data_IF_430399254116
#
_entry.id   IF_430399254116
#
_cell.length_a   1.000
_cell.length_b   1.000
_cell.length_c   1.000
_cell.angle_alpha   90.00
_cell.angle_beta   90.00
_cell.angle_gamma   90.00
#
_symmetry.space_group_name_H-M   'P 1'
#
loop_
_entity.id
_entity.type
_entity.pdbx_description
1 polymer ?
#
# COMPACT_ATOMS: atom_id res chain seq x y z
N UNK A 1 86.27 -27.56 27.74
CA UNK A 1 85.52 -27.32 27.20
C UNK A 1 83.78 -27.20 27.43
N UNK A 2 83.58 -25.98 28.08
CA UNK A 2 82.51 -26.07 28.91
C UNK A 2 81.49 -26.09 27.83
N UNK A 3 80.01 -26.76 28.54
CA UNK A 3 78.51 -26.73 28.16
C UNK A 3 77.86 -26.25 29.17
N UNK A 4 77.25 -24.84 29.05
CA UNK A 4 76.29 -24.51 30.46
C UNK A 4 75.48 -24.72 29.95
N UNK A 5 74.21 -25.60 30.50
CA UNK A 5 72.90 -25.48 30.36
C UNK A 5 72.27 -24.31 30.76
N UNK A 6 71.19 -23.51 29.76
CA UNK A 6 70.17 -22.71 30.00
C UNK A 6 69.56 -22.35 30.25
N UNK A 7 68.98 -22.47 31.36
CA UNK A 7 67.36 -22.74 32.26
C UNK A 7 66.56 -21.00 31.95
N UNK A 8 65.12 -21.24 31.31
CA UNK A 8 64.35 -20.33 31.34
C UNK A 8 64.03 -19.19 32.55
N UNK A 9 64.18 -17.99 32.66
CA UNK A 9 64.27 -17.08 33.19
C UNK A 9 62.48 -17.02 33.34
N UNK A 10 61.76 -17.18 34.36
CA UNK A 10 60.40 -17.51 34.68
C UNK A 10 60.03 -15.45 34.91
N UNK A 11 59.51 -14.69 34.23
CA UNK A 11 59.03 -13.37 34.31
C UNK A 11 58.36 -13.33 35.08
N UNK A 12 57.81 -13.38 36.44
CA UNK A 12 56.67 -12.53 37.27
C UNK A 12 56.10 -11.34 37.01
N UNK A 13 55.09 -10.95 35.82
CA UNK A 13 54.73 -10.24 35.84
C UNK A 13 53.31 -9.66 37.03
N UNK A 14 53.57 -9.27 37.95
CA UNK A 14 52.79 -9.05 38.98
C UNK A 14 51.94 -7.99 37.98
N UNK A 15 50.53 -8.15 38.15
CA UNK A 15 49.83 -7.46 37.34
C UNK A 15 48.85 -6.38 38.83
N UNK A 16 49.44 -4.72 38.77
CA UNK A 16 48.37 -3.95 39.76
C UNK A 16 47.03 -4.32 39.44
N UNK A 17 46.17 -5.16 40.14
CA UNK A 17 44.45 -4.87 39.89
C UNK A 17 44.43 -3.62 41.09
N UNK A 18 44.43 -2.54 40.31
CA UNK A 18 43.68 -1.25 40.90
C UNK A 18 43.02 -1.82 41.89
N UNK A 19 42.84 -0.87 42.59
CA UNK A 19 41.64 -1.25 44.16
C UNK A 19 40.99 -0.40 43.36
N UNK A 20 39.36 -1.57 42.85
CA UNK A 20 38.37 -0.92 43.18
C UNK A 20 38.16 -0.45 44.54
N UNK A 21 37.60 0.87 44.68
CA UNK A 21 37.19 1.14 46.08
C UNK A 21 35.56 0.69 46.01
N UNK A 22 35.07 0.15 47.33
CA UNK A 22 33.75 -0.32 47.39
C UNK A 22 32.99 0.99 47.17
N UNK A 23 31.62 0.43 46.24
CA UNK A 23 30.55 1.91 46.40
C UNK A 23 29.75 1.78 47.63
N UNK A 24 29.63 3.16 47.83
CA UNK A 24 28.72 3.71 48.99
C UNK A 24 26.94 2.94 48.98
N UNK A 25 26.91 3.02 48.00
CA UNK A 25 25.66 2.06 47.52
C UNK A 25 25.10 1.32 46.40
N UNK A 26 24.38 0.54 46.62
CA UNK A 26 24.17 0.28 45.14
C UNK A 26 22.61 0.05 45.08
N UNK A 27 22.30 -0.17 42.96
CA UNK A 27 21.39 0.13 42.76
C UNK A 27 20.67 -1.10 42.04
N UNK A 28 19.65 -1.71 42.33
CA UNK A 28 18.81 -2.69 41.21
C UNK A 28 17.65 -1.58 40.70
N UNK A 29 17.38 -1.72 39.55
CA UNK A 29 15.85 -1.14 39.01
C UNK A 29 15.04 -2.15 38.54
N UNK A 30 13.84 -2.24 38.57
CA UNK A 30 12.64 -3.38 37.84
C UNK A 30 11.86 -2.12 36.23
N UNK A 31 11.56 -2.67 35.09
CA UNK A 31 10.90 -2.03 34.63
C UNK A 31 8.96 -2.22 34.87
N UNK A 32 8.52 -1.09 34.97
CA UNK A 32 7.47 -1.25 34.95
C UNK A 32 6.15 -0.71 33.57
N UNK A 33 5.86 -1.32 32.61
CA UNK A 33 4.94 -0.79 31.61
C UNK A 33 3.79 -0.20 31.78
N UNK A 34 3.97 0.92 31.10
CA UNK A 34 3.01 2.08 31.98
C UNK A 34 1.76 1.66 32.00
N UNK A 35 0.69 0.52 30.97
CA UNK A 35 -0.23 0.21 30.99
C UNK A 35 -0.59 -0.87 32.35
N UNK A 36 0.31 -1.72 32.59
CA UNK A 36 0.74 -2.26 33.59
C UNK A 36 0.32 -2.11 35.29
N UNK A 37 0.06 -2.60 35.91
CA UNK A 37 -0.13 -1.68 37.40
C UNK A 37 0.92 -2.41 38.24
N UNK A 38 1.56 -3.59 37.88
CA UNK A 38 2.65 -4.09 38.48
C UNK A 38 4.40 -4.24 37.83
N UNK A 39 5.39 -3.82 38.48
CA UNK A 39 6.37 -3.97 37.81
C UNK A 39 6.97 -5.25 37.89
N UNK A 40 7.18 -6.22 36.68
CA UNK A 40 7.86 -7.42 36.74
C UNK A 40 9.15 -7.15 37.15
N UNK A 41 10.11 -8.05 37.39
CA UNK A 41 11.45 -8.55 37.56
C UNK A 41 11.95 -8.21 36.21
N UNK A 42 13.34 -7.80 36.50
CA UNK A 42 13.90 -7.48 35.17
C UNK A 42 15.11 -8.80 34.95
N UNK A 43 14.46 -9.45 34.09
CA UNK A 43 15.27 -10.78 33.48
C UNK A 43 15.78 -11.51 32.41
N UNK A 44 15.53 -10.02 31.56
CA UNK A 44 16.01 -10.28 30.53
C UNK A 44 16.42 -9.12 29.48
N UNK A 45 17.00 -9.00 28.41
CA UNK A 45 17.32 -7.70 27.48
C UNK A 45 15.70 -7.30 26.93
N UNK A 46 14.71 -8.54 26.82
CA UNK A 46 13.45 -8.18 26.05
C UNK A 46 12.29 -7.22 26.35
N UNK A 47 12.62 -6.87 27.76
CA UNK A 47 11.90 -6.20 28.90
C UNK A 47 12.45 -4.74 28.24
N UNK A 48 13.64 -4.78 27.87
CA UNK A 48 14.15 -3.19 27.93
C UNK A 48 13.36 -2.95 26.35
N UNK A 49 14.12 -4.03 25.69
CA UNK A 49 13.73 -3.99 24.12
C UNK A 49 11.94 -3.16 23.85
N UNK A 50 11.06 -3.95 24.62
CA UNK A 50 9.62 -4.02 25.01
C UNK A 50 9.19 -2.55 24.89
N UNK A 51 9.93 -1.78 25.48
CA UNK A 51 9.85 0.06 26.25
C UNK A 51 10.83 0.74 25.63
N UNK A 52 11.39 0.36 24.78
CA UNK A 52 12.62 1.85 24.08
C UNK A 52 13.70 1.72 24.71
N UNK A 53 13.59 1.06 25.87
CA UNK A 53 15.10 1.88 27.06
C UNK A 53 16.57 0.86 26.12
N UNK A 54 17.17 1.77 25.80
CA UNK A 54 18.76 1.01 25.77
C UNK A 54 19.59 1.25 26.49
N UNK A 55 19.31 2.57 27.37
CA UNK A 55 20.30 2.37 29.12
C UNK A 55 19.76 2.82 30.19
N UNK A 56 20.38 2.94 31.48
CA UNK A 56 20.18 3.32 32.53
C UNK A 56 21.04 4.63 33.31
N UNK A 57 20.62 5.89 33.41
CA UNK A 57 21.98 7.12 33.89
C UNK A 57 21.33 6.97 35.21
N UNK A 58 22.33 6.82 36.08
CA UNK A 58 21.92 7.18 37.84
C UNK A 58 22.93 7.91 37.93
N UNK A 59 22.18 9.49 38.50
CA UNK A 59 22.57 10.58 38.69
C UNK A 59 22.34 10.94 40.24
N UNK A 60 23.68 11.14 41.15
CA UNK A 60 23.90 10.95 42.46
C UNK A 60 23.82 12.41 42.54
N UNK A 61 23.14 13.18 43.45
CA UNK A 61 23.14 14.31 43.86
C UNK A 61 23.30 15.14 45.32
N UNK A 62 23.66 16.06 45.99
CA UNK A 62 23.72 16.06 47.37
C UNK A 62 22.39 17.08 47.98
N UNK A 63 22.63 17.68 48.91
CA UNK A 63 21.24 18.48 49.26
C UNK A 63 20.95 19.31 48.94
N UNK A 64 22.21 20.28 48.17
CA UNK A 64 22.46 21.54 47.35
C UNK A 64 21.97 21.36 46.55
N UNK A 65 21.60 20.09 45.62
CA UNK A 65 21.41 19.54 44.27
C UNK A 65 22.66 20.12 43.37
N UNK A 66 23.66 20.03 44.11
CA UNK A 66 25.01 19.72 43.31
C UNK A 66 25.12 18.51 42.27
N UNK A 67 25.27 17.88 41.47
CA UNK A 67 25.64 16.77 41.20
C UNK A 67 27.27 16.46 41.65
N UNK A 68 27.22 15.24 41.89
CA UNK A 68 28.16 14.60 42.77
C UNK A 68 28.92 13.29 41.80
N UNK A 69 28.10 12.52 40.85
CA UNK A 69 28.55 11.35 39.88
C UNK A 69 27.19 10.87 38.87
N UNK A 70 27.61 10.63 37.82
CA UNK A 70 26.59 10.29 36.95
C UNK A 70 27.08 9.40 36.35
N UNK A 71 26.36 7.99 36.00
CA UNK A 71 27.09 6.69 35.43
C UNK A 71 25.93 6.43 34.50
N UNK A 72 26.14 6.23 33.41
CA UNK A 72 25.75 5.03 32.24
C UNK A 72 25.44 3.46 32.58
N UNK A 73 24.45 3.11 32.61
CA UNK A 73 24.89 1.73 32.22
C UNK A 73 23.85 1.11 31.12
N UNK A 74 23.99 -0.26 30.65
CA UNK A 74 22.99 -1.53 29.59
C UNK A 74 21.54 -1.37 30.34
N UNK A 75 20.74 -1.13 29.75
CA UNK A 75 19.13 -1.61 30.49
C UNK A 75 19.62 -2.53 31.23
N UNK A 76 20.24 -3.68 30.70
CA UNK A 76 20.17 -5.40 31.28
C UNK A 76 21.83 -5.53 31.19
N UNK A 77 22.57 -4.94 32.30
CA UNK A 77 23.73 -5.33 32.37
C UNK A 77 24.29 -6.41 32.83
N UNK A 78 25.98 -7.11 32.63
CA UNK A 78 25.73 -8.48 32.70
C UNK A 78 25.35 -8.76 34.40
N UNK A 79 25.16 -9.50 33.88
CA UNK A 79 24.56 -10.47 35.80
C UNK A 79 23.66 -9.85 36.09
N UNK A 80 22.58 -8.92 35.86
CA UNK A 80 21.30 -8.91 36.08
C UNK A 80 20.49 -9.65 35.89
N UNK A 81 20.96 -10.68 35.44
CA UNK A 81 20.30 -12.14 35.01
C UNK A 81 20.35 -13.18 36.97
N UNK A 82 20.83 -12.61 37.53
CA UNK A 82 20.65 -12.87 39.26
C UNK A 82 19.72 -11.72 39.53
N UNK A 83 18.96 -12.39 40.65
CA UNK A 83 17.74 -11.29 41.18
C UNK A 83 18.63 -10.50 41.98
N UNK A 84 19.70 -10.62 42.84
CA UNK A 84 20.25 -10.11 43.64
C UNK A 84 21.23 -9.10 43.60
N UNK A 85 22.01 -9.46 42.04
CA UNK A 85 22.74 -8.52 41.05
C UNK A 85 22.26 -6.87 41.19
N UNK A 86 23.20 -6.27 41.05
CA UNK A 86 22.98 -4.41 41.29
C UNK A 86 24.48 -3.61 40.80
N UNK A 87 23.77 -2.77 40.22
CA UNK A 87 24.74 -1.57 39.68
C UNK A 87 25.32 -0.83 40.81
N UNK A 88 26.87 -0.55 40.59
CA UNK A 88 27.38 0.02 42.10
C UNK A 88 27.51 1.35 41.61
N UNK A 89 27.00 2.28 42.55
CA UNK A 89 27.13 3.51 42.83
C UNK A 89 28.44 4.19 43.48
N UNK A 90 28.58 6.00 43.30
CA UNK A 90 29.46 6.19 43.89
C UNK A 90 29.77 5.99 45.30
N UNK A 91 31.29 6.20 45.78
CA UNK A 91 32.08 6.41 46.83
C UNK A 91 31.39 7.83 47.33
N UNK A 92 31.01 8.03 48.32
CA UNK A 92 30.67 9.25 49.45
C UNK A 92 30.81 8.94 50.71
N UNK A 93 31.18 10.88 50.93
CA UNK A 93 30.73 10.41 52.48
C UNK A 93 29.75 10.36 52.83
N UNK A 94 29.84 10.16 54.57
CA UNK A 94 28.23 10.13 55.63
C UNK A 94 27.49 11.38 54.78
N UNK A 95 26.38 11.17 55.01
CA UNK A 95 25.55 12.76 54.43
C UNK A 95 24.09 11.95 53.62
N UNK A 96 22.95 12.33 53.15
CA UNK A 96 22.00 12.29 52.48
C UNK A 96 22.21 12.88 50.95
N UNK A 97 21.62 11.96 50.11
CA UNK A 97 22.18 12.42 48.89
C UNK A 97 20.46 11.79 48.22
N UNK A 98 20.44 12.36 46.65
CA UNK A 98 19.30 12.51 45.99
C UNK A 98 19.98 11.65 44.97
N UNK A 99 19.30 10.49 44.90
CA UNK A 99 20.17 9.62 43.51
C UNK A 99 18.61 8.97 42.41
N UNK A 100 18.89 9.87 41.40
CA UNK A 100 17.75 10.06 40.20
C UNK A 100 18.34 8.65 39.02
N UNK A 101 17.04 7.80 38.31
CA UNK A 101 17.31 6.71 38.21
C UNK A 101 16.73 6.75 36.78
N UNK A 102 17.40 7.48 35.83
CA UNK A 102 16.79 7.57 34.53
C UNK A 102 16.65 6.69 33.31
N UNK A 103 15.78 6.22 32.74
CA UNK A 103 15.53 4.94 31.42
C UNK A 103 15.91 5.91 30.15
N UNK A 104 16.84 5.60 29.60
CA UNK A 104 17.55 6.69 28.13
C UNK A 104 17.29 5.52 26.77
N UNK A 105 16.24 5.99 25.90
CA UNK A 105 15.63 5.63 24.41
C UNK A 105 17.55 5.24 23.64
N UNK A 106 16.74 5.37 22.67
CA UNK A 106 18.24 5.22 21.39
C UNK A 106 19.41 6.63 21.62
N UNK A 107 20.51 6.45 21.87
CA UNK A 107 21.49 7.33 21.59
C UNK A 107 21.69 7.73 22.42
N UNK A 108 21.28 7.19 23.80
CA UNK A 108 21.55 7.71 25.20
C UNK A 108 20.51 9.04 25.50
N UNK A 109 19.32 9.17 24.74
CA UNK A 109 18.95 9.71 25.07
C UNK A 109 17.77 10.02 25.56
N UNK A 110 17.07 10.97 26.54
CA UNK A 110 15.97 10.66 27.70
C UNK A 110 14.51 11.14 27.28
N UNK A 111 13.69 10.19 27.60
CA UNK A 111 12.10 10.32 27.25
C UNK A 111 11.61 11.49 27.94
N UNK A 112 11.27 12.36 27.01
CA UNK A 112 10.58 13.95 27.60
C UNK A 112 8.99 14.12 26.94
N UNK A 113 8.81 14.84 28.33
CA UNK A 113 7.29 15.50 27.41
C UNK A 113 6.33 16.53 27.24
N UNK A 114 8.02 17.48 27.13
CA UNK A 114 7.52 18.71 26.39
C UNK A 114 8.47 19.41 25.15
N UNK A 115 8.64 18.65 23.96
CA UNK A 115 9.64 18.93 22.87
C UNK A 115 11.03 19.40 22.46
N UNK A 116 11.52 18.96 21.61
CA UNK A 116 10.74 18.65 19.97
C UNK A 116 11.49 17.01 19.52
N UNK A 117 10.75 16.64 18.69
CA UNK A 117 10.63 15.58 17.72
C UNK A 117 12.45 15.79 17.79
N UNK A 118 13.03 14.83 16.92
CA UNK A 118 14.11 15.02 16.18
C UNK A 118 14.09 15.22 14.75
N UNK A 119 14.07 16.16 14.19
CA UNK A 119 14.46 17.15 12.42
C UNK A 119 15.30 15.75 11.77
N UNK A 120 14.53 15.57 11.40
CA UNK A 120 14.83 14.20 9.86
C UNK A 120 16.25 15.12 10.09
N UNK A 121 17.31 14.18 9.95
CA UNK A 121 19.21 14.71 9.27
C UNK A 121 19.08 15.94 9.05
N UNK A 122 20.18 16.94 9.80
CA UNK A 122 21.24 17.68 9.25
C UNK A 122 22.17 18.13 10.34
N UNK A 123 23.19 18.07 10.13
CA UNK A 123 24.46 18.43 11.38
C UNK A 123 24.11 17.84 12.64
N UNK A 124 25.69 17.33 13.24
CA UNK A 124 25.92 17.01 14.59
C UNK A 124 25.77 18.14 15.36
N UNK A 125 24.51 18.62 15.94
CA UNK A 125 24.73 19.57 17.10
C UNK A 125 24.02 18.89 18.27
N UNK A 126 24.94 18.56 19.26
CA UNK A 126 24.78 17.99 20.34
C UNK A 126 23.02 18.03 21.12
N UNK A 127 22.86 16.79 21.43
CA UNK A 127 21.67 16.52 22.20
C UNK A 127 20.98 17.34 23.06
N UNK A 128 20.04 18.37 22.75
CA UNK A 128 19.78 19.65 24.20
C UNK A 128 19.63 19.25 25.27
N UNK A 129 19.95 18.78 26.13
CA UNK A 129 19.96 17.90 27.58
C UNK A 129 18.63 18.96 28.54
N UNK A 130 17.84 19.98 27.84
CA UNK A 130 17.04 20.57 28.00
C UNK A 130 15.43 19.61 28.09
N UNK A 131 15.49 18.77 28.53
CA UNK A 131 14.00 18.33 29.31
C UNK A 131 13.40 18.94 30.61
N UNK A 132 12.24 19.58 30.07
CA UNK A 132 11.41 20.18 31.31
C UNK A 132 10.88 19.25 32.13
N UNK A 133 10.56 18.15 31.49
CA UNK A 133 9.67 16.50 32.37
C UNK A 133 10.27 15.90 31.49
N UNK A 134 11.06 15.14 32.65
CA UNK A 134 11.48 13.45 31.89
C UNK A 134 10.77 12.49 32.54
N UNK A 135 10.01 11.38 31.65
CA UNK A 135 8.77 10.50 31.62
C UNK A 135 9.59 9.25 32.71
N UNK A 136 10.36 8.94 31.75
CA UNK A 136 10.73 7.44 32.58
C UNK A 136 11.77 7.56 33.33
N UNK A 137 11.83 8.13 34.65
CA UNK A 137 12.58 8.67 35.64
C UNK A 137 11.87 8.13 37.08
N UNK A 138 12.88 8.02 38.02
CA UNK A 138 12.29 7.93 39.41
C UNK A 138 13.57 8.52 40.34
N UNK A 139 13.31 9.39 41.36
CA UNK A 139 14.57 9.68 42.44
C UNK A 139 14.19 9.17 43.85
N UNK A 140 15.00 8.84 44.51
CA UNK A 140 15.05 8.23 45.41
C UNK A 140 15.82 8.91 46.33
N UNK A 141 15.69 9.40 47.77
CA UNK A 141 17.14 9.71 48.56
C UNK A 141 17.84 8.11 49.14
N UNK A 142 18.74 8.33 49.24
CA UNK A 142 20.07 7.54 49.88
C UNK A 142 21.00 7.87 51.07
N UNK A 143 20.82 7.00 52.23
CA UNK A 143 21.40 7.78 53.94
C UNK A 143 23.12 7.21 53.77
N UNK A 144 23.76 7.87 53.31
CA UNK A 144 25.37 7.21 53.83
C UNK A 144 25.19 7.03 55.40
N UNK A 145 25.89 5.99 56.24
CA UNK A 145 26.66 6.52 57.13
C UNK A 145 27.55 6.63 57.73
N UNK A 146 28.48 6.92 58.58
CA UNK A 146 29.71 7.10 58.60
C UNK A 146 30.58 6.13 58.16
N UNK A 147 29.99 5.04 58.30
CA UNK A 147 31.29 3.84 58.30
C UNK A 147 31.13 3.98 56.38
N UNK A 148 30.53 4.80 55.58
CA UNK A 148 30.44 4.93 54.30
C UNK A 148 29.36 4.18 53.63
N UNK A 149 28.89 3.13 54.69
CA UNK A 149 27.96 2.07 53.92
C UNK A 149 26.45 2.86 53.65
N UNK A 150 26.08 2.35 52.47
CA UNK A 150 24.65 3.06 52.49
C UNK A 150 23.70 1.40 52.09
N UNK A 151 21.97 2.02 52.24
CA UNK A 151 21.22 0.66 52.36
C UNK A 151 21.42 0.54 50.45
N UNK A 152 20.59 -0.85 49.86
CA UNK A 152 21.03 -0.57 48.63
C UNK A 152 19.31 0.00 48.28
N UNK A 153 19.93 0.25 47.30
CA UNK A 153 18.20 0.89 46.43
C UNK A 153 17.50 -0.16 45.30
N UNK A 154 16.38 0.03 45.59
CA UNK A 154 15.09 -1.00 44.45
C UNK A 154 14.53 0.09 44.21
N UNK A 155 14.42 0.27 43.19
CA UNK A 155 14.12 1.33 42.26
C UNK A 155 12.87 0.80 41.07
N UNK A 156 11.60 1.11 41.04
CA UNK A 156 10.56 0.74 39.88
C UNK A 156 10.56 2.41 38.61
N UNK A 157 10.77 2.46 37.56
CA UNK A 157 11.17 2.91 36.79
C UNK A 157 9.57 2.40 35.62
N UNK A 158 8.71 3.32 34.92
CA UNK A 158 7.81 3.39 34.86
C UNK A 158 7.87 3.65 33.21
N UNK A 159 7.84 3.29 32.11
CA UNK A 159 8.20 2.97 30.83
C UNK A 159 7.70 4.34 30.32
N UNK A 160 8.24 4.79 29.31
CA UNK A 160 7.62 6.12 28.47
C UNK A 160 6.25 5.49 27.93
N UNK A 161 5.05 6.46 28.13
CA UNK A 161 3.86 5.87 26.84
C UNK A 161 4.50 5.63 25.77
N UNK A 162 3.49 5.02 24.71
CA UNK A 162 4.23 4.28 23.35
C UNK A 162 3.83 5.48 22.14
N UNK A 163 3.22 6.69 22.40
CA UNK A 163 3.38 8.18 21.75
C UNK A 163 5.04 9.04 22.22
N UNK A 164 5.88 8.15 22.54
CA UNK A 164 7.07 9.23 23.21
C UNK A 164 8.29 8.09 23.43
N UNK A 165 7.64 6.78 23.84
CA UNK A 165 8.81 5.66 23.86
C UNK A 165 9.89 5.37 22.41
N UNK A 166 9.01 5.82 21.45
CA UNK A 166 10.94 5.65 20.44
C UNK A 166 10.41 4.34 19.65
N UNK A 167 9.71 3.88 19.94
CA UNK A 167 8.74 2.56 19.24
C UNK A 167 7.76 2.66 18.63
N UNK A 168 7.59 2.05 17.13
CA UNK A 168 6.37 1.58 16.53
C UNK A 168 5.55 0.64 16.68
N UNK A 169 4.48 0.48 17.71
CA UNK A 169 3.93 -0.11 19.04
C UNK A 169 3.11 -0.85 17.96
N UNK A 170 2.31 -0.14 16.93
CA UNK A 170 0.78 -0.29 16.34
C UNK A 170 1.97 -1.07 14.73
N UNK A 171 2.94 -0.67 14.62
CA UNK A 171 3.79 -1.47 13.38
C UNK A 171 2.95 -1.27 12.15
N UNK A 172 2.85 0.06 12.04
CA UNK A 172 2.39 0.75 10.92
C UNK A 172 3.90 1.46 9.94
N UNK A 173 4.35 1.97 10.65
CA UNK A 173 6.00 2.24 10.16
C UNK A 173 5.96 3.91 10.78
N UNK A 174 5.13 4.56 11.21
CA UNK A 174 5.35 5.48 12.18
C UNK A 174 5.61 5.01 13.57
N UNK A 175 6.20 6.48 14.59
CA UNK A 175 6.66 6.23 15.65
C UNK A 175 6.37 7.81 16.39
N UNK A 176 6.00 7.50 17.16
CA UNK A 176 5.65 8.27 18.60
C UNK A 176 4.67 9.52 17.55
N UNK A 177 4.88 10.84 18.14
CA UNK A 177 4.06 11.69 17.52
C UNK A 177 4.38 11.99 15.81
N UNK A 178 5.23 11.03 15.08
CA UNK A 178 5.33 11.15 13.61
C UNK A 178 4.09 9.92 13.45
N UNK A 179 3.53 9.11 14.79
CA UNK A 179 2.41 8.58 14.13
C UNK A 179 1.03 9.15 14.19
N UNK A 180 0.28 9.06 13.19
CA UNK A 180 -1.32 9.96 13.45
C UNK A 180 -2.18 9.73 14.45
N UNK A 181 -1.97 8.16 14.59
CA UNK A 181 -2.44 7.70 16.20
C UNK A 181 -2.87 8.30 17.59
N UNK A 182 -1.47 9.03 17.54
CA UNK A 182 -1.37 9.59 18.80
C UNK A 182 -1.62 11.08 19.09
N UNK A 183 -1.90 11.59 17.58
CA UNK A 183 -2.89 12.69 17.74
C UNK A 183 -2.64 14.06 18.35
N UNK A 184 -1.04 14.06 18.22
CA UNK A 184 -0.20 15.28 19.36
C UNK A 184 -0.07 14.70 20.46
N UNK A 185 -0.56 13.94 21.01
CA UNK A 185 -0.20 13.32 22.80
C UNK A 185 0.21 12.49 23.25
N UNK A 186 1.34 13.18 23.93
CA UNK A 186 2.91 12.64 24.05
C UNK A 186 2.40 11.15 25.41
N UNK A 187 1.23 11.07 25.55
CA UNK A 187 0.72 10.41 26.65
C UNK A 187 -0.64 9.43 25.98
N UNK A 188 -0.25 9.49 24.81
CA UNK A 188 -1.39 8.45 24.35
C UNK A 188 -1.11 7.17 24.25
N UNK A 189 -1.70 6.51 23.36
CA UNK A 189 -1.35 5.10 23.24
C UNK A 189 -1.32 4.98 21.53
N UNK A 190 -0.57 4.52 20.57
CA UNK A 190 -0.25 4.03 19.63
C UNK A 190 -0.93 2.19 19.46
N UNK A 191 -2.60 2.64 19.98
CA UNK A 191 -3.48 1.80 19.93
C UNK A 191 -4.23 1.69 18.69
N UNK A 192 -4.05 1.13 17.53
CA UNK A 192 -5.49 1.34 16.65
C UNK A 192 -5.47 3.01 16.34
N UNK A 193 -5.38 3.37 14.98
CA UNK A 193 -6.42 3.58 14.17
C UNK A 193 -6.48 3.85 12.69
N UNK A 194 -5.96 2.76 11.91
CA UNK A 194 -6.81 2.88 10.67
C UNK A 194 -6.13 1.41 9.72
N UNK A 195 -7.10 1.00 9.47
CA UNK A 195 -7.05 -0.26 8.27
C UNK A 195 -5.79 0.39 7.56
N UNK A 196 -4.89 -0.05 7.63
CA UNK A 196 -3.25 -0.14 6.49
C UNK A 196 -3.16 -0.93 5.24
N UNK A 197 -2.72 0.02 3.85
CA UNK A 197 -2.37 -0.66 3.22
C UNK A 197 -0.66 -0.65 3.01
N UNK A 198 0.14 -1.83 2.44
CA UNK A 198 1.42 -1.30 1.89
C UNK A 198 1.02 -2.14 0.98
N UNK A 199 1.63 -1.15 -0.13
CA UNK A 199 1.62 -1.16 -1.54
C UNK A 199 3.03 -1.36 -2.15
N UNK A 200 4.00 -2.43 -2.22
CA UNK A 200 4.72 -2.28 -3.18
C UNK A 200 4.83 -2.60 -4.39
N UNK A 201 4.76 -1.75 -4.83
CA UNK A 201 4.95 -1.24 -6.29
C UNK A 201 5.98 -1.93 -7.33
N UNK A 202 6.28 -3.03 -8.29
CA UNK A 202 7.24 -3.13 -9.20
C UNK A 202 7.27 -3.25 -10.66
N UNK A 203 8.12 -1.68 -10.81
CA UNK A 203 7.44 -1.48 -12.18
C UNK A 203 8.30 -2.62 -13.13
N UNK A 204 7.42 -3.05 -14.24
CA UNK A 204 8.48 -3.82 -15.46
C UNK A 204 8.53 -3.02 -16.62
N UNK A 205 9.66 -3.02 -17.13
CA UNK A 205 9.40 -2.38 -18.95
C UNK A 205 10.01 -3.46 -19.66
N UNK A 206 8.79 -2.99 -20.67
CA UNK A 206 8.92 -4.18 -21.86
C UNK A 206 9.01 -5.47 -21.33
N UNK A 207 8.27 -6.08 -20.59
CA UNK A 207 8.52 -7.39 -20.11
C UNK A 207 9.47 -7.79 -18.98
N UNK A 208 10.43 -7.10 -18.56
CA UNK A 208 11.44 -6.63 -18.08
C UNK A 208 12.50 -6.94 -18.74
N UNK A 209 12.45 -6.65 -19.86
CA UNK A 209 13.93 -6.21 -20.70
C UNK A 209 14.98 -5.52 -19.80
N UNK A 210 16.20 -6.08 -19.66
CA UNK A 210 17.09 -5.46 -18.72
C UNK A 210 17.75 -4.22 -20.20
N UNK A 211 17.16 -4.02 -21.05
CA UNK A 211 17.68 -3.20 -21.77
C UNK A 211 16.49 -1.69 -22.10
N UNK A 212 15.67 -2.20 -21.41
CA UNK A 212 14.48 -0.77 -21.62
C UNK A 212 14.91 0.32 -19.94
N UNK A 213 14.73 1.52 -20.08
CA UNK A 213 14.91 2.24 -19.35
C UNK A 213 13.87 3.34 -19.44
N UNK A 214 13.40 3.91 -18.25
CA UNK A 214 12.22 4.82 -17.96
C UNK A 214 12.29 6.11 -19.34
N UNK A 215 13.95 6.51 -19.30
CA UNK A 215 14.11 7.92 -20.10
C UNK A 215 13.82 7.76 -21.64
N UNK A 216 14.14 6.49 -21.81
CA UNK A 216 14.19 5.65 -23.37
C UNK A 216 12.22 5.56 -23.89
N UNK A 217 11.86 5.41 -22.84
CA UNK A 217 10.49 5.63 -23.43
C UNK A 217 9.77 6.85 -23.35
N UNK A 218 10.12 7.76 -22.10
CA UNK A 218 9.72 9.16 -22.25
C UNK A 218 8.93 9.38 -20.88
N UNK A 219 8.82 8.14 -20.28
CA UNK A 219 8.44 8.24 -18.85
C UNK A 219 9.41 8.83 -17.66
N UNK A 220 8.69 9.23 -17.08
CA UNK A 220 9.46 10.46 -16.13
C UNK A 220 8.97 10.07 -14.31
N UNK A 221 7.85 9.83 -14.29
CA UNK A 221 6.90 9.54 -13.02
C UNK A 221 6.38 8.26 -13.21
N UNK A 222 5.76 7.57 -12.27
CA UNK A 222 4.84 6.60 -12.30
C UNK A 222 3.59 7.19 -11.03
N UNK A 223 2.52 7.29 -10.94
CA UNK A 223 1.20 7.27 -9.98
C UNK A 223 0.86 6.13 -9.50
N UNK A 224 0.95 6.13 -8.22
CA UNK A 224 -0.05 5.12 -7.96
C UNK A 224 -1.15 5.48 -7.29
N UNK A 225 -2.75 5.48 -7.58
CA UNK A 225 -4.13 5.90 -7.01
C UNK A 225 -4.79 4.83 -6.26
N UNK A 226 -5.18 4.62 -5.39
CA UNK A 226 -5.70 4.07 -4.00
C UNK A 226 -7.18 4.39 -4.09
N UNK A 227 -8.31 4.53 -4.75
CA UNK A 227 -9.44 4.52 -4.61
C UNK A 227 -10.17 4.01 -4.21
N UNK A 228 -11.12 4.24 -3.20
CA UNK A 228 -12.15 3.77 -2.21
C UNK A 228 -12.21 4.84 -1.15
N UNK A 229 -13.12 4.17 0.51
CA UNK A 229 -13.28 5.31 1.00
C UNK A 229 -12.28 6.59 1.49
N UNK A 230 -10.87 5.94 1.69
CA UNK A 230 -10.05 7.18 1.59
C UNK A 230 -9.19 6.81 0.31
N UNK A 231 -9.45 8.11 -0.62
CA UNK A 231 -8.66 8.23 -1.90
C UNK A 231 -7.29 8.71 -1.92
N UNK A 232 -6.19 8.12 -2.31
CA UNK A 232 -4.38 8.41 -2.12
C UNK A 232 -4.02 8.67 -3.54
N UNK A 233 -2.85 9.19 -4.01
CA UNK A 233 -2.37 9.59 -4.97
C UNK A 233 -0.69 9.78 -4.91
N UNK A 234 -0.28 8.69 -5.25
CA UNK A 234 1.12 8.71 -4.74
C UNK A 234 2.01 8.80 -6.12
N UNK A 235 2.85 9.69 -6.30
CA UNK A 235 3.76 9.86 -7.43
C UNK A 235 5.15 9.15 -6.92
N UNK A 236 6.10 9.08 -7.78
CA UNK A 236 7.47 8.78 -7.80
C UNK A 236 7.86 8.65 -8.98
N UNK A 237 9.52 9.04 -9.05
CA UNK A 237 10.43 8.89 -10.01
C UNK A 237 9.94 8.11 -10.81
N UNK A 238 10.39 7.69 -11.69
CA UNK A 238 10.29 5.99 -13.09
C UNK A 238 11.55 5.66 -12.58
N UNK A 239 11.42 4.17 -11.93
CA UNK A 239 12.48 3.52 -11.54
C UNK A 239 12.18 2.02 -11.48
N UNK A 240 12.59 1.36 -12.16
CA UNK A 240 12.72 -0.30 -12.14
C UNK A 240 12.97 -0.75 -11.20
N UNK A 241 13.20 -0.68 -9.72
CA UNK A 241 13.01 -0.93 -8.73
C UNK A 241 12.17 -0.60 -7.54
N UNK A 242 11.51 -2.04 -6.90
CA UNK A 242 10.13 -1.62 -6.29
C UNK A 242 10.52 -0.59 -5.15
N UNK A 243 9.19 0.18 -5.63
CA UNK A 243 8.77 1.25 -4.60
C UNK A 243 7.60 0.59 -3.52
N UNK A 244 8.01 0.52 -2.18
CA UNK A 244 7.13 0.64 -1.16
C UNK A 244 6.43 1.91 -0.81
N UNK A 245 5.31 1.45 -0.01
CA UNK A 245 4.23 2.69 0.60
C UNK A 245 3.05 2.20 1.09
N UNK A 246 3.43 2.52 2.74
CA UNK A 246 2.63 2.40 3.82
C UNK A 246 1.47 3.65 3.83
N UNK A 247 0.01 3.21 3.25
CA UNK A 247 -1.17 3.98 3.91
C UNK A 247 -2.16 4.07 4.88
N UNK A 248 -2.07 4.55 5.61
CA UNK A 248 -3.38 5.14 6.75
C UNK A 248 -4.83 4.83 5.69
N UNK A 249 -5.61 4.08 5.97
CA UNK A 249 -6.71 3.70 5.03
C UNK A 249 -8.07 3.49 6.15
N UNK A 250 -8.92 4.31 5.63
CA UNK A 250 -10.35 4.05 6.19
C UNK A 250 -10.56 2.32 5.91
N UNK A 251 -11.29 1.42 6.77
CA UNK A 251 -12.42 0.39 6.21
C UNK A 251 -12.87 0.20 5.13
N UNK A 252 -12.87 -0.82 4.42
CA UNK A 252 -13.54 -1.00 2.87
C UNK A 252 -13.44 -1.47 1.64
N UNK A 253 -13.60 -1.36 0.93
CA UNK A 253 -13.42 -1.71 -0.11
C UNK A 253 -12.44 -0.75 -1.25
N UNK A 254 -11.76 -1.39 -1.69
CA UNK A 254 -10.20 -0.30 -2.38
C UNK A 254 -9.67 -0.89 -4.18
N UNK A 255 -9.79 -0.09 -4.93
CA UNK A 255 -8.89 -0.51 -6.31
C UNK A 255 -7.84 0.54 -6.38
N UNK A 256 -6.67 -0.77 -6.90
CA UNK A 256 -5.34 0.09 -6.62
C UNK A 256 -5.16 0.52 -8.57
N UNK A 257 -4.98 1.57 -8.67
CA UNK A 257 -4.35 1.58 -10.33
C UNK A 257 -2.87 2.38 -10.48
N UNK A 258 -2.12 1.93 -11.32
CA UNK A 258 -0.90 3.13 -11.76
C UNK A 258 -0.70 3.45 -13.15
N UNK A 259 -0.16 3.92 -13.06
CA UNK A 259 -0.27 5.20 -14.42
C UNK A 259 1.28 5.74 -14.67
N UNK A 260 1.83 5.57 -15.93
CA UNK A 260 3.18 5.95 -16.27
C UNK A 260 2.50 7.68 -16.79
N UNK A 261 3.83 8.77 -16.06
CA UNK A 261 3.49 9.89 -16.33
C UNK A 261 4.97 10.45 -17.19
N UNK A 262 4.96 11.46 -18.08
CA UNK A 262 5.83 12.51 -18.49
C UNK A 262 6.43 13.44 -17.69
N UNK A 263 7.33 14.20 -18.35
CA UNK A 263 7.66 15.16 -17.07
C UNK A 263 7.11 16.32 -16.60
N UNK A 264 5.83 16.36 -17.84
CA UNK A 264 4.80 17.48 -17.58
C UNK A 264 3.56 16.56 -16.63
N UNK A 265 3.67 15.77 -15.66
CA UNK A 265 2.52 14.63 -15.36
C UNK A 265 1.43 14.30 -16.44
N UNK A 266 1.69 14.35 -17.86
CA UNK A 266 0.49 14.17 -18.60
C UNK A 266 0.96 12.41 -18.66
N UNK A 267 -0.42 11.43 -18.50
CA UNK A 267 -0.15 10.22 -18.54
C UNK A 267 0.27 9.98 -20.61
N UNK A 268 1.19 8.89 -20.34
CA UNK A 268 1.90 8.75 -21.08
C UNK A 268 1.47 6.99 -21.47
N UNK A 269 1.37 5.88 -20.11
CA UNK A 269 0.97 4.97 -19.94
C UNK A 269 0.32 4.24 -19.35
N UNK A 270 -0.55 3.41 -19.38
CA UNK A 270 -1.16 2.30 -18.79
C UNK A 270 -0.59 1.06 -18.42
N UNK A 271 0.30 0.75 -17.63
CA UNK A 271 0.99 -0.74 -17.45
C UNK A 271 0.05 -2.08 -16.83
N UNK A 272 0.07 -2.99 -17.68
CA UNK A 272 -0.55 -4.35 -17.33
C UNK A 272 -0.52 -4.71 -15.55
N UNK A 273 -1.53 -4.97 -14.86
CA UNK A 273 -1.50 -5.23 -13.62
C UNK A 273 -2.49 -6.76 -13.38
N UNK A 274 -1.90 -7.52 -12.46
CA UNK A 274 -2.72 -8.31 -12.22
C UNK A 274 -4.48 -8.35 -11.26
N UNK A 275 -5.23 -8.73 -12.21
CA UNK A 275 -6.45 -8.32 -11.53
C UNK A 275 -7.14 -9.25 -9.81
N UNK A 276 -6.28 -9.84 -9.62
CA UNK A 276 -6.57 -10.62 -8.26
C UNK A 276 -5.37 -9.81 -7.18
N UNK A 277 -4.81 -9.01 -7.69
CA UNK A 277 -4.48 -7.79 -6.43
C UNK A 277 -4.47 -6.35 -6.92
N UNK A 278 -5.63 -5.96 -8.08
CA UNK A 278 -6.12 -4.52 -7.95
C UNK A 278 -6.74 -4.49 -7.23
N UNK A 279 -7.84 -5.21 -6.16
CA UNK A 279 -8.83 -4.98 -5.24
C UNK A 279 -8.19 -5.62 -4.39
N UNK A 280 -9.06 -5.13 -2.56
CA UNK A 280 -8.52 -5.75 -2.01
C UNK A 280 -9.95 -4.77 -0.74
N UNK A 281 -10.00 -6.06 0.07
CA UNK A 281 -11.11 -5.05 1.54
C UNK A 281 -9.72 -5.07 2.48
N UNK A 282 -10.33 -4.41 3.06
CA UNK A 282 -9.98 -3.78 4.39
C UNK A 282 -10.72 -4.20 5.88
N UNK A 283 -10.65 -4.65 6.74
CA UNK A 283 -11.52 -4.86 7.74
C UNK A 283 -11.24 -3.82 8.53
N UNK A 284 -12.04 -3.31 9.98
CA UNK A 284 -11.60 -2.73 10.58
C UNK A 284 -10.36 -2.75 11.50
N UNK A 285 -9.40 -1.90 11.50
CA UNK A 285 -8.05 -2.83 12.28
C UNK A 285 -7.04 -3.78 11.42
N UNK A 286 -7.99 -3.54 10.06
CA UNK A 286 -6.98 -4.68 9.40
C UNK A 286 -5.76 -4.10 8.54
N UNK A 287 -4.77 -4.81 8.55
CA UNK A 287 -3.47 -4.65 7.43
C UNK A 287 -3.46 -5.59 6.31
N UNK A 288 -3.27 -4.65 5.01
CA UNK A 288 -3.31 -5.80 3.92
C UNK A 288 -1.73 -5.49 3.14
N UNK A 289 -0.99 -6.45 2.93
CA UNK A 289 -0.22 -5.96 1.96
C UNK A 289 -0.02 -6.70 0.77
N UNK A 290 0.31 -5.69 -0.12
CA UNK A 290 -0.18 -5.70 -1.84
C UNK A 290 1.50 -5.46 -2.42
N UNK A 291 1.90 -6.72 -3.15
CA UNK A 291 2.74 -6.50 -4.05
C UNK A 291 2.09 -6.65 -5.68
N UNK A 292 2.60 -5.60 -6.41
CA UNK A 292 2.15 -4.97 -7.11
C UNK A 292 2.93 -5.05 -8.52
N UNK A 293 2.60 -5.72 -9.44
CA UNK A 293 3.76 -6.16 -10.72
C UNK A 293 2.97 -5.25 -11.46
N UNK A 294 3.98 -4.28 -11.99
CA UNK A 294 3.14 -3.66 -13.19
C UNK A 294 4.02 -3.51 -14.55
N UNK A 295 3.86 -4.03 -15.05
CA UNK A 295 4.51 -4.17 -16.65
C UNK A 295 4.01 -3.00 -17.93
N UNK A 296 4.60 -2.30 -17.67
CA UNK A 296 4.48 -1.41 -19.24
C UNK A 296 4.84 -2.01 -20.37
N UNK A 297 4.17 -2.82 -20.99
CA UNK A 297 4.41 -3.70 -21.75
C UNK A 297 4.66 -2.44 -23.43
N UNK A 298 4.67 -2.97 -24.95
CA UNK A 298 4.59 -2.37 -25.94
C UNK A 298 2.81 -1.41 -26.12
N UNK A 299 2.26 -2.28 -25.86
CA UNK A 299 0.52 -2.09 -25.68
C UNK A 299 0.51 -0.84 -24.91
N UNK A 300 0.94 -0.88 -23.65
CA UNK A 300 0.64 -0.11 -22.35
C UNK A 300 0.72 1.55 -22.88
N UNK A 301 1.68 1.88 -24.30
CA UNK A 301 1.74 3.44 -24.59
C UNK A 301 1.17 3.13 -25.96
N UNK A 302 0.24 2.67 -26.13
CA UNK A 302 -0.74 3.33 -27.18
C UNK A 302 -1.89 3.05 -26.56
N UNK A 303 -2.40 4.75 -27.24
CA UNK A 303 -3.49 4.92 -26.56
C UNK A 303 -5.12 3.88 -27.04
N UNK A 304 -5.35 4.14 -26.10
CA UNK A 304 -7.02 3.16 -25.74
C UNK A 304 -7.36 3.36 -27.08
N UNK A 305 -8.02 2.08 -27.89
CA UNK A 305 -9.03 2.83 -28.98
C UNK A 305 -10.42 3.06 -28.64
N UNK A 306 -10.25 4.49 -28.16
CA UNK A 306 -11.85 5.40 -27.55
C UNK A 306 -12.35 5.28 -29.04
N UNK A 307 -12.71 4.39 -29.83
CA UNK A 307 -13.32 4.63 -30.96
C UNK A 307 -14.39 3.48 -31.06
N UNK A 308 -15.79 4.11 -30.97
CA UNK A 308 -17.01 3.26 -32.00
C UNK A 308 -17.04 3.14 -33.01
N UNK A 309 -17.91 2.39 -33.35
CA UNK A 309 -17.96 2.45 -35.06
C UNK A 309 -19.16 2.54 -35.59
N UNK A 310 -19.47 2.78 -36.98
CA UNK A 310 -20.75 3.47 -37.69
C UNK A 310 -21.19 1.91 -38.54
N UNK A 311 -22.44 1.49 -38.57
CA UNK A 311 -22.94 0.85 -39.61
C UNK A 311 -23.80 1.33 -40.43
N UNK A 312 -24.45 0.72 -41.25
CA UNK A 312 -25.67 0.87 -42.58
C UNK A 312 -25.94 -0.50 -42.20
N UNK A 313 -27.36 -0.47 -42.52
CA UNK A 313 -27.81 -1.34 -42.59
C UNK A 313 -29.09 -1.92 -44.20
N UNK A 314 -28.81 -2.85 -44.78
CA UNK A 314 -29.86 -2.77 -45.82
C UNK A 314 -30.18 -4.25 -46.38
N UNK A 315 -31.85 -4.79 -46.54
CA UNK A 315 -32.09 -5.82 -46.98
C UNK A 315 -31.73 -5.99 -48.21
N UNK A 316 -31.39 -7.76 -48.68
CA UNK A 316 -31.09 -7.97 -49.61
C UNK A 316 -32.57 -8.74 -50.22
N UNK A 317 -32.95 -8.05 -51.39
CA UNK A 317 -34.56 -8.99 -51.71
C UNK A 317 -34.53 -9.91 -52.75
N UNK A 318 -33.45 -10.74 -52.82
CA UNK A 318 -32.24 -11.59 -53.36
C UNK A 318 -31.05 -12.28 -53.52
N UNK A 319 -31.04 -13.14 -54.45
CA UNK A 319 -29.11 -13.51 -54.51
C UNK A 319 -28.60 -12.66 -55.98
N UNK A 320 -29.35 -11.74 -56.48
CA UNK A 320 -28.59 -10.69 -57.55
C UNK A 320 -29.60 -9.53 -57.68
N UNK A 321 -30.33 -8.86 -56.60
CA UNK A 321 -30.88 -8.00 -56.59
C UNK A 321 -30.12 -6.72 -55.56
N UNK A 322 -30.55 -5.65 -55.78
CA UNK A 322 -29.91 -4.11 -55.25
C UNK A 322 -30.61 -4.05 -53.68
N UNK A 323 -29.48 -3.74 -52.94
CA UNK A 323 -30.22 -3.78 -51.35
C UNK A 323 -31.18 -2.41 -50.97
N UNK A 324 -31.76 -3.18 -50.35
CA UNK A 324 -33.41 -2.01 -49.88
C UNK A 324 -33.13 -1.41 -48.84
N UNK A 325 -33.21 -0.84 -48.15
CA UNK A 325 -33.53 0.28 -46.85
C UNK A 325 -35.01 0.76 -46.64
N UNK A 326 -35.69 -0.51 -46.83
CA UNK A 326 -37.47 0.12 -46.54
C UNK A 326 -38.24 -0.82 -45.37
N UNK A 327 -38.45 -0.69 -44.41
CA UNK A 327 -39.10 -1.54 -44.12
C UNK A 327 -39.98 -2.24 -44.62
N UNK A 328 -40.45 -1.88 -45.64
CA UNK A 328 -41.45 -2.98 -46.55
C UNK A 328 -40.55 -3.34 -48.15
N UNK A 329 -39.72 -4.46 -47.66
CA UNK A 329 -39.30 -4.55 -48.81
C UNK A 329 -39.95 -5.45 -50.16
N UNK A 330 -40.95 -5.95 -49.59
CA UNK A 330 -42.09 -6.65 -50.26
C UNK A 330 -43.54 -6.48 -50.10
N UNK A 331 -44.07 -5.89 -50.79
CA UNK A 331 -45.74 -5.86 -50.58
C UNK A 331 -46.26 -7.07 -49.48
N UNK A 332 -46.85 -6.48 -48.63
CA UNK A 332 -47.00 -7.17 -47.64
C UNK A 332 -46.58 -7.64 -46.31
N UNK A 333 -45.07 -7.86 -46.94
CA UNK A 333 -44.02 -7.97 -45.61
C UNK A 333 -43.37 -6.93 -44.95
N UNK A 334 -43.87 -6.24 -44.07
CA UNK A 334 -43.53 -5.63 -43.33
C UNK A 334 -42.49 -5.98 -42.02
N UNK A 335 -41.28 -5.17 -42.05
CA UNK A 335 -40.49 -5.51 -40.79
C UNK A 335 -40.31 -4.36 -40.13
N UNK A 336 -40.55 -4.43 -38.56
CA UNK A 336 -40.75 -3.51 -37.35
C UNK A 336 -40.14 -3.33 -36.44
N UNK A 337 -38.84 -4.43 -36.51
CA UNK A 337 -37.92 -4.37 -35.39
C UNK A 337 -36.97 -5.02 -36.03
N UNK A 338 -35.60 -5.01 -35.55
CA UNK A 338 -33.93 -5.29 -35.36
C UNK A 338 -33.93 -5.41 -34.15
N UNK A 339 -33.14 -6.22 -34.69
CA UNK A 339 -32.15 -7.34 -33.15
C UNK A 339 -30.42 -7.08 -33.49
N UNK A 340 -29.81 -6.25 -32.43
CA UNK A 340 -28.67 -6.07 -32.87
C UNK A 340 -27.53 -7.05 -31.52
N UNK A 341 -26.61 -7.39 -31.67
CA UNK A 341 -25.53 -8.09 -30.82
C UNK A 341 -24.36 -8.25 -31.50
N UNK A 342 -23.49 -7.44 -30.50
CA UNK A 342 -22.04 -7.48 -30.45
C UNK A 342 -21.44 -8.96 -29.33
N UNK A 343 -20.81 -9.21 -30.49
CA UNK A 343 -19.73 -10.08 -30.32
C UNK A 343 -18.61 -10.22 -30.38
N UNK A 344 -17.75 -11.04 -29.10
CA UNK A 344 -16.36 -10.80 -29.23
C UNK A 344 -15.63 -12.29 -30.28
N UNK A 345 -14.39 -12.31 -30.39
CA UNK A 345 -13.83 -13.00 -31.03
C UNK A 345 -13.94 -14.76 -31.12
N UNK A 346 -14.47 -15.02 -30.16
CA UNK A 346 -15.10 -16.68 -29.52
C UNK A 346 -16.68 -16.32 -30.38
N UNK A 347 -17.28 -15.29 -30.41
CA UNK A 347 -18.54 -15.22 -31.28
C UNK A 347 -19.36 -15.57 -29.49
N UNK A 348 -18.60 -15.03 -28.46
CA UNK A 348 -19.28 -15.16 -27.22
C UNK A 348 -20.17 -13.07 -26.64
N UNK A 349 -21.35 -13.34 -26.54
CA UNK A 349 -21.53 -11.73 -26.04
C UNK A 349 -20.77 -10.73 -25.33
N UNK A 350 -21.03 -9.35 -26.17
CA UNK A 350 -20.18 -8.37 -25.17
C UNK A 350 -20.88 -7.63 -24.29
N UNK A 351 -21.14 -7.70 -23.21
CA UNK A 351 -22.53 -6.65 -22.47
C UNK A 351 -22.40 -5.65 -22.63
N UNK A 352 -20.99 -4.86 -22.27
CA UNK A 352 -20.66 -3.75 -22.67
C UNK A 352 -21.12 -2.63 -23.73
N UNK A 353 -21.38 -3.50 -24.52
CA UNK A 353 -21.92 -2.34 -26.31
C UNK A 353 -23.63 -1.85 -26.09
N UNK A 354 -23.43 -0.54 -26.69
CA UNK A 354 -24.77 -0.02 -26.59
C UNK A 354 -24.74 1.08 -27.61
N UNK A 355 -25.82 0.91 -28.02
CA UNK A 355 -26.35 1.74 -29.60
C UNK A 355 -26.38 3.40 -29.68
N UNK A 356 -26.25 4.00 -29.62
CA UNK A 356 -26.38 5.44 -29.46
C UNK A 356 -27.21 6.21 -30.83
N UNK A 357 -28.51 6.50 -30.73
CA UNK A 357 -29.00 6.68 -31.57
C UNK A 357 -30.83 7.72 -31.70
N UNK A 358 -29.51 9.10 -30.66
CA UNK A 358 -30.28 9.99 -30.05
C UNK A 358 -31.08 9.49 -29.03
N UNK A 359 -31.32 8.56 -28.48
CA UNK A 359 -31.96 7.95 -27.35
C UNK A 359 -31.37 8.07 -26.25
N UNK A 360 -31.79 8.47 -24.98
CA UNK A 360 -31.37 8.64 -23.76
C UNK A 360 -32.27 7.76 -22.50
N UNK A 361 -31.79 6.51 -22.01
CA UNK A 361 -30.61 5.96 -22.06
C UNK A 361 -30.07 5.27 -23.16
N UNK A 362 -28.91 4.92 -23.67
CA UNK A 362 -28.47 4.16 -24.93
C UNK A 362 -28.78 3.00 -24.65
N UNK A 363 -29.09 2.40 -25.67
CA UNK A 363 -29.87 0.65 -26.13
C UNK A 363 -28.97 -0.14 -25.87
N UNK A 364 -28.57 -1.19 -24.98
CA UNK A 364 -27.97 -2.03 -24.76
C UNK A 364 -28.20 -2.97 -26.27
N UNK A 365 -26.88 -3.79 -26.44
CA UNK A 365 -26.69 -4.55 -27.57
C UNK A 365 -26.47 -6.33 -27.14
N UNK A 366 -27.34 -6.63 -26.13
CA UNK A 366 -27.28 -7.82 -25.61
C UNK A 366 -27.88 -9.20 -26.39
N UNK A 367 -27.84 -8.67 -27.27
CA UNK A 367 -28.39 -9.88 -27.99
C UNK A 367 -30.37 -10.63 -27.72
N UNK A 368 -31.08 -9.82 -27.09
CA UNK A 368 -32.89 -9.55 -26.37
C UNK A 368 -33.14 -8.67 -26.73
N UNK A 369 -32.77 -7.45 -26.45
CA UNK A 369 -32.84 -5.74 -27.13
C UNK A 369 -33.30 -5.90 -28.58
N UNK A 370 -34.27 -5.50 -28.76
CA UNK A 370 -35.11 -4.92 -30.33
C UNK A 370 -35.07 -3.38 -30.46
N UNK A 371 -34.59 -2.89 -31.75
CA UNK A 371 -34.78 -1.54 -32.04
C UNK A 371 -35.57 -1.35 -32.84
N UNK A 372 -36.41 -0.19 -33.39
CA UNK A 372 -37.41 0.29 -34.67
C UNK A 372 -36.89 0.22 -36.05
N UNK A 373 -36.88 -0.94 -37.19
CA UNK A 373 -36.45 -0.96 -38.26
C UNK A 373 -36.22 -0.17 -39.31
N UNK A 374 -36.59 1.44 -38.42
CA UNK A 374 -36.33 2.74 -39.25
C UNK A 374 -34.41 3.20 -38.75
N UNK A 375 -33.73 2.44 -38.66
CA UNK A 375 -32.58 1.98 -38.82
C UNK A 375 -31.80 1.66 -39.69
N UNK A 376 -32.58 1.14 -40.24
CA UNK A 376 -32.32 0.42 -41.84
C UNK A 376 -32.17 1.72 -43.22
N UNK A 377 -32.45 2.92 -42.45
CA UNK A 377 -32.11 4.37 -43.21
C UNK A 377 -31.31 5.11 -42.33
N UNK A 378 -30.71 4.75 -41.51
CA UNK A 378 -29.99 5.52 -40.65
C UNK A 378 -28.28 5.50 -40.94
N UNK A 379 -27.51 5.75 -40.24
CA UNK A 379 -26.20 5.49 -39.79
C UNK A 379 -25.94 5.56 -38.48
N UNK A 380 -26.61 4.32 -37.41
CA UNK A 380 -26.05 4.10 -36.42
C UNK A 380 -25.05 4.10 -36.21
N UNK A 381 -24.55 4.63 -34.78
CA UNK A 381 -23.56 4.91 -34.11
C UNK A 381 -23.29 4.24 -32.87
N UNK A 382 -22.69 3.01 -32.70
CA UNK A 382 -22.16 2.27 -31.43
C UNK A 382 -21.25 3.37 -30.77
N UNK A 383 -21.48 3.47 -29.01
CA UNK A 383 -20.74 3.93 -27.93
C UNK A 383 -19.76 3.43 -28.17
N UNK A 384 -18.09 4.46 -28.09
CA UNK A 384 -16.91 3.92 -27.44
C UNK A 384 -17.15 2.63 -26.56
N UNK A 385 -16.88 1.22 -27.16
CA UNK A 385 -16.48 0.38 -26.04
C UNK A 385 -15.38 0.75 -25.43
N UNK A 386 -15.74 0.91 -23.89
CA UNK A 386 -14.47 0.91 -22.64
C UNK A 386 -13.77 -0.18 -22.60
N UNK A 387 -12.55 -0.18 -23.56
CA UNK A 387 -11.55 -1.72 -23.18
C UNK A 387 -10.74 -1.57 -21.85
N UNK A 388 -11.79 -2.00 -21.04
CA UNK A 388 -11.24 -2.17 -19.55
C UNK A 388 -11.32 -3.13 -19.11
N UNK A 389 -11.72 -4.12 -19.82
CA UNK A 389 -11.33 -5.86 -19.16
C UNK A 389 -11.08 -6.93 -20.52
N UNK A 390 -10.64 -6.46 -21.11
CA UNK A 390 -10.30 -7.33 -22.59
C UNK A 390 -8.71 -7.33 -23.12
N UNK A 391 -7.76 -8.43 -22.92
CA UNK A 391 -6.74 -8.26 -22.98
C UNK A 391 -6.53 -8.37 -23.85
N UNK A 392 -5.31 -7.25 -23.96
CA UNK A 392 -4.96 -5.92 -25.06
C UNK A 392 -4.43 -7.15 -26.08
N UNK A 393 -5.12 -7.60 -27.11
CA UNK A 393 -4.82 -7.65 -28.39
C UNK A 393 -5.56 -7.59 -29.40
N UNK A 394 -6.22 -6.96 -30.34
CA UNK A 394 -6.98 -6.47 -31.63
C UNK A 394 -8.14 -7.43 -31.34
N UNK A 395 -9.11 -7.93 -30.22
CA UNK A 395 -9.96 -8.65 -30.54
C UNK A 395 -10.73 -8.43 -31.68
N UNK A 396 -10.78 -8.87 -33.01
CA UNK A 396 -11.84 -8.95 -33.96
C UNK A 396 -13.75 -8.96 -33.03
N UNK A 397 -14.51 -7.81 -33.30
CA UNK A 397 -15.53 -7.95 -33.21
C UNK A 397 -16.04 -8.18 -34.14
N UNK A 398 -17.12 -8.86 -34.01
CA UNK A 398 -18.82 -9.33 -34.53
C UNK A 398 -19.48 -8.55 -34.59
N UNK A 399 -20.23 -8.00 -35.59
CA UNK A 399 -22.02 -7.44 -35.75
C UNK A 399 -22.80 -8.37 -35.82
N UNK A 400 -23.54 -9.46 -35.13
CA UNK A 400 -24.40 -10.23 -36.01
C UNK A 400 -25.99 -8.65 -35.38
N UNK A 401 -26.97 -9.16 -36.83
CA UNK A 401 -27.94 -8.22 -37.03
C UNK A 401 -29.02 -9.29 -37.52
N UNK A 402 -30.72 -8.95 -37.26
CA UNK A 402 -31.68 -9.69 -37.57
C UNK A 402 -32.23 -9.17 -37.37
N UNK A 403 -33.58 -9.01 -38.25
CA UNK A 403 -34.72 -8.12 -39.10
C UNK A 403 -35.76 -8.97 -38.90
N UNK A 404 -36.70 -8.48 -38.08
CA UNK A 404 -37.98 -9.14 -37.90
C UNK A 404 -39.29 -8.86 -38.31
N UNK A 405 -40.65 -9.40 -38.99
CA UNK A 405 -41.24 -9.09 -39.40
C UNK A 405 -42.90 -8.84 -38.27
N UNK A 406 -43.28 -8.16 -38.68
CA UNK A 406 -44.91 -7.94 -38.10
C UNK A 406 -45.41 -8.84 -37.38
N UNK A 407 -45.05 -9.33 -36.10
CA UNK A 407 -46.23 -10.46 -35.43
C UNK A 407 -44.93 -11.94 -35.77
N UNK A 408 -44.14 -11.73 -36.08
CA UNK A 408 -42.99 -13.18 -36.12
C UNK A 408 -41.84 -12.78 -35.08
N UNK A 409 -41.68 -13.92 -34.46
CA UNK A 409 -40.10 -14.09 -33.29
C UNK A 409 -39.41 -14.86 -33.79
N UNK A 410 -39.61 -15.24 -35.62
CA UNK A 410 -38.28 -15.86 -36.57
C UNK A 410 -37.32 -14.73 -36.78
N UNK A 411 -36.97 -14.23 -37.26
CA UNK A 411 -35.55 -13.22 -37.93
C UNK A 411 -35.62 -13.65 -39.25
N UNK A 412 -36.72 -12.84 -39.97
CA UNK A 412 -36.54 -13.10 -41.63
C UNK A 412 -35.41 -12.44 -42.28
N UNK A 413 -34.70 -11.67 -41.87
CA UNK A 413 -33.16 -11.34 -42.50
C UNK A 413 -32.47 -11.29 -41.52
N UNK A 414 -30.67 -11.76 -41.87
CA UNK A 414 -29.79 -11.62 -40.79
C UNK A 414 -28.73 -12.14 -41.27
N UNK A 415 -27.40 -11.56 -40.88
CA UNK A 415 -25.88 -12.17 -40.67
C UNK A 415 -25.98 -13.77 -39.56
N UNK A 416 -27.00 -14.51 -39.14
CA UNK A 416 -26.72 -15.29 -37.96
C UNK A 416 -25.87 -15.95 -38.19
N UNK A 417 -25.51 -16.82 -38.90
CA UNK A 417 -24.88 -17.65 -39.42
C UNK A 417 -23.40 -16.98 -39.80
N UNK A 418 -23.05 -16.01 -40.40
CA UNK A 418 -21.65 -15.30 -41.03
C UNK A 418 -21.78 -14.17 -40.03
N UNK A 419 -21.27 -13.82 -39.08
CA UNK A 419 -21.58 -12.25 -38.19
C UNK A 419 -20.74 -11.17 -39.14
N UNK A 420 -20.87 -10.24 -39.31
CA UNK A 420 -19.49 -9.08 -39.85
C UNK A 420 -18.52 -9.23 -38.94
N UNK A 421 -17.72 -8.82 -39.76
CA UNK A 421 -16.48 -8.32 -38.62
C UNK A 421 -16.29 -6.57 -38.54
N UNK A 422 -15.99 -5.96 -37.17
CA UNK A 422 -16.43 -4.39 -36.76
C UNK A 422 -14.85 -4.85 -36.11
N UNK A 423 -14.44 -3.23 -36.83
CA UNK A 423 -13.01 -2.55 -36.59
C UNK A 423 -13.64 -1.13 -35.90
N UNK A 424 -12.88 -0.72 -34.47
CA UNK A 424 -13.16 0.49 -34.53
C UNK A 424 -12.86 1.79 -35.32
N UNK A 425 -13.71 2.90 -35.71
CA UNK A 425 -13.37 3.68 -36.58
C UNK A 425 -14.22 3.18 -38.07
N UNK A 426 -14.47 1.91 -37.95
CA UNK A 426 -14.81 1.48 -38.95
C UNK A 426 -16.68 2.11 -39.80
N UNK A 427 -16.32 2.38 -40.98
CA UNK A 427 -17.86 2.19 -41.27
C UNK A 427 -18.56 1.22 -42.12
N UNK A 428 -19.61 0.34 -41.46
CA UNK A 428 -20.10 -0.80 -42.23
C UNK A 428 -20.88 -0.83 -43.02
N UNK A 429 -21.08 -1.56 -44.11
CA UNK A 429 -22.30 -1.65 -44.68
C UNK A 429 -22.44 -3.38 -44.77
N UNK A 430 -23.64 -3.20 -44.13
CA UNK A 430 -24.11 -4.86 -43.62
C UNK A 430 -25.26 -4.73 -44.40
N UNK A 431 -24.96 -6.12 -45.51
CA UNK A 431 -26.67 -6.83 -46.37
C UNK A 431 -26.98 -7.86 -45.84
N UNK A 432 -28.02 -7.90 -44.96
CA UNK A 432 -29.11 -8.55 -44.54
C UNK A 432 -29.70 -9.62 -45.28
N UNK A 433 -28.98 -11.00 -46.15
CA UNK A 433 -29.62 -11.88 -46.31
C UNK A 433 -31.15 -12.27 -46.40
N UNK A 434 -31.95 -13.00 -46.76
CA UNK A 434 -33.18 -13.49 -46.35
C UNK A 434 -32.32 -14.95 -45.71
N UNK A 435 -32.99 -15.28 -44.53
CA UNK A 435 -32.76 -16.65 -43.22
C UNK A 435 -33.59 -17.41 -44.59
N UNK A 436 -32.48 -19.11 -44.66
CA UNK A 436 -33.33 -20.07 -45.59
C UNK A 436 -34.21 -20.55 -45.07
N UNK A 437 -35.14 -20.67 -46.40
CA UNK A 437 -36.62 -20.95 -46.65
C UNK A 437 -37.25 -21.98 -45.53
N UNK A 438 -37.01 -21.93 -44.47
CA UNK A 438 -37.95 -22.68 -43.68
C UNK A 438 -37.86 -22.23 -42.04
N UNK A 439 -37.21 -20.91 -42.21
CA UNK A 439 -36.91 -20.36 -40.87
C UNK A 439 -38.15 -18.99 -41.78
N UNK A 440 -39.09 -19.63 -41.86
CA UNK A 440 -39.88 -18.58 -43.22
C UNK A 440 -40.28 -17.13 -42.77
N UNK A 441 -39.13 -16.22 -43.89
CA UNK A 441 -40.47 -15.28 -44.08
C UNK A 441 -40.82 -15.68 -46.02
N UNK A 442 -41.52 -15.31 -46.12
CA UNK A 442 -42.55 -15.58 -47.87
C UNK A 442 -44.05 -16.08 -47.59
N UNK A 443 -44.88 -15.43 -48.21
CA UNK A 443 -44.72 -14.22 -48.97
C UNK A 443 -46.01 -13.41 -49.24
N UNK A 444 -46.71 -12.41 -49.83
CA UNK A 444 -48.10 -12.30 -49.85
C UNK A 444 -48.29 -13.27 -51.43
N UNK A 445 -49.08 -14.11 -51.19
CA UNK A 445 -49.65 -14.84 -52.16
C UNK A 445 -50.48 -13.93 -53.49
N UNK A 446 -49.81 -13.19 -53.74
CA UNK A 446 -50.31 -12.53 -55.25
C UNK A 446 -51.00 -12.73 -56.27
N UNK A 447 -51.88 -12.49 -56.86
CA UNK A 447 -51.72 -10.84 -57.45
C UNK A 447 -52.64 -9.69 -57.24
#
# INVERSE_FOLDING_TARGET
>A
MLRARLAPLALATVAAAGCAEDPSFWVRWRLQPPEQAEAAELVSVDQCTELGISGIRVSTRDQGNALLDEREFPCFPSGFEDRDARAPGPEVGAGTYSVTVTALGRRAVQFCADEPAPAADTDGSEADTSCKKVLASVAQDVVIREAGEGKPLDVVIVGAPQCSDGIDNDRDGYTDLADPSCAGDRAGFELGDSAGAQVVVRPQLMSGNPSAYCDGLGLSQIELAITGPTAKKLRFTCTTTAQTFTESLDPGDYTLSVTGLDAKGKVLAVPTLDPDLVNFTLAPEGFRSVDLPADFTIASFLAPIEAGFEFSLALLSGPEQQPLTTCEPEPGLVIDRVRLTVLGPDLELVPTAALHDGANPPIVLDGVTTVPCTLLGGLPRIEPLVWDDAPMAHEELYLRVEAFAVGSDVPCYGNGDEPVPAAPNASLAIELPRVASDGACAEPTNP
#
